data_IF_420210793176
#
_entry.id   IF_420210793176
#
_cell.length_a   1.000
_cell.length_b   1.000
_cell.length_c   1.000
_cell.angle_alpha   90.00
_cell.angle_beta   90.00
_cell.angle_gamma   90.00
#
_symmetry.space_group_name_H-M   'P 1'
#
loop_
_entity.id
_entity.type
_entity.pdbx_description
1 polymer ?
#
# COMPACT_ATOMS: atom_id res chain seq x y z
N UNK A 1 -17.14 45.77 -16.70
CA UNK A 1 -16.23 44.62 -16.43
C UNK A 1 -14.83 44.65 -17.46
N UNK A 2 -13.71 44.78 -17.00
CA UNK A 2 -12.81 44.22 -18.33
C UNK A 2 -12.24 43.14 -18.46
N UNK A 3 -12.34 42.89 -19.48
CA UNK A 3 -12.33 41.27 -19.80
C UNK A 3 -10.42 41.28 -20.51
N UNK A 4 -9.96 41.01 -19.07
CA UNK A 4 -8.62 41.28 -19.44
C UNK A 4 -7.96 39.76 -21.04
N UNK A 5 -7.30 40.27 -21.43
CA UNK A 5 -7.08 39.59 -22.80
C UNK A 5 -5.63 38.79 -22.16
N UNK A 6 -6.60 37.87 -21.58
CA UNK A 6 -4.76 36.68 -21.33
C UNK A 6 -4.31 36.28 -22.83
N UNK A 7 -3.12 36.38 -22.38
CA UNK A 7 -2.27 35.57 -23.85
C UNK A 7 -2.47 34.29 -23.93
N UNK A 8 -2.48 33.52 -25.41
CA UNK A 8 -2.80 32.14 -25.48
C UNK A 8 -1.49 31.35 -24.67
N UNK A 9 -0.36 31.96 -24.60
CA UNK A 9 0.45 31.27 -23.62
C UNK A 9 0.51 31.26 -22.12
N UNK A 10 -0.45 32.38 -21.52
CA UNK A 10 -0.88 32.33 -20.18
C UNK A 10 -2.03 31.58 -20.04
N UNK A 11 -2.52 31.40 -20.73
CA UNK A 11 -4.13 30.48 -20.75
C UNK A 11 -3.32 28.98 -21.36
N UNK A 12 -2.50 28.38 -21.68
CA UNK A 12 -1.99 27.44 -21.71
C UNK A 12 -1.08 27.12 -20.22
N UNK A 13 -0.26 27.83 -19.70
CA UNK A 13 0.62 27.56 -18.93
C UNK A 13 -0.55 27.83 -17.85
N UNK A 14 -1.33 28.76 -17.81
CA UNK A 14 -2.62 27.92 -16.61
C UNK A 14 -3.37 26.86 -16.31
N UNK A 15 -3.46 26.37 -17.73
CA UNK A 15 -4.16 24.86 -18.23
C UNK A 15 -3.58 23.75 -17.94
N UNK A 16 -1.78 24.07 -17.95
CA UNK A 16 -0.81 22.90 -17.82
C UNK A 16 -0.67 23.40 -16.31
N UNK A 17 -0.57 24.16 -15.70
CA UNK A 17 -1.04 23.96 -13.70
C UNK A 17 -1.99 23.28 -13.05
N UNK A 18 -3.31 23.45 -13.52
CA UNK A 18 -4.64 23.02 -13.60
C UNK A 18 -3.94 21.57 -13.65
N UNK A 19 -3.68 21.00 -14.87
CA UNK A 19 -3.70 19.46 -15.30
C UNK A 19 -2.74 18.80 -14.47
N UNK A 20 -1.54 19.64 -14.16
CA UNK A 20 -0.25 18.99 -13.53
C UNK A 20 -1.32 19.03 -11.95
N UNK A 21 -1.99 20.08 -11.22
CA UNK A 21 -2.10 19.53 -10.23
C UNK A 21 -3.62 18.87 -9.84
N UNK A 22 -4.72 18.08 -11.00
CA UNK A 22 -5.16 17.13 -11.54
C UNK A 22 -4.64 16.36 -11.50
N UNK A 23 -3.74 15.57 -12.01
CA UNK A 23 -2.71 14.27 -11.84
C UNK A 23 -2.01 14.49 -11.00
N UNK A 24 -0.96 15.75 -9.92
CA UNK A 24 -1.17 15.17 -9.05
C UNK A 24 -2.33 14.63 -7.89
N UNK A 25 -3.39 15.37 -7.96
CA UNK A 25 -4.66 15.01 -7.52
C UNK A 25 -5.18 13.59 -7.37
N UNK A 26 -4.68 13.07 -8.86
CA UNK A 26 -4.92 11.19 -9.62
C UNK A 26 -4.00 10.35 -8.89
N UNK A 27 -3.03 10.83 -8.41
CA UNK A 27 -1.59 9.86 -7.83
C UNK A 27 -2.50 8.90 -6.95
N UNK A 28 -2.28 7.78 -7.16
CA UNK A 28 -3.00 6.91 -5.69
C UNK A 28 -3.08 7.05 -4.75
N UNK A 29 -3.48 7.35 -3.60
CA UNK A 29 -3.90 7.61 -2.22
C UNK A 29 -2.58 6.40 -1.44
N UNK A 30 -2.11 6.05 -1.83
CA UNK A 30 -0.98 4.85 -1.18
C UNK A 30 0.14 4.42 -2.05
N UNK A 31 1.51 4.81 -1.19
CA UNK A 31 2.71 4.62 -2.60
C UNK A 31 3.09 3.28 -2.69
N UNK A 32 3.20 2.56 -3.57
CA UNK A 32 3.65 1.60 -4.31
C UNK A 32 4.51 0.86 -2.74
N UNK A 33 5.64 1.46 -2.55
CA UNK A 33 6.76 0.75 -1.96
C UNK A 33 5.64 0.13 -0.54
N UNK A 34 4.69 1.05 -0.14
CA UNK A 34 3.78 0.39 1.10
C UNK A 34 3.38 -0.69 1.03
N UNK A 35 2.85 -0.97 -0.45
CA UNK A 35 2.06 -2.37 -0.52
C UNK A 35 3.37 -3.26 -0.67
N UNK A 36 4.66 -2.98 -0.79
CA UNK A 36 6.00 -4.05 -1.10
C UNK A 36 6.38 -4.15 0.62
N UNK A 37 6.07 -3.49 1.23
CA UNK A 37 6.23 -3.40 2.79
C UNK A 37 5.24 -4.33 3.51
N UNK A 38 4.30 -3.97 3.51
CA UNK A 38 3.17 -5.03 3.56
C UNK A 38 2.84 -6.48 2.89
N UNK A 39 3.27 -6.68 1.95
CA UNK A 39 3.37 -7.87 0.55
C UNK A 39 4.82 -8.77 1.56
N UNK A 40 5.85 -8.16 1.85
CA UNK A 40 6.84 -8.97 2.27
C UNK A 40 6.65 -9.09 3.82
N UNK A 41 5.91 -7.81 5.16
CA UNK A 41 5.72 -8.61 6.11
C UNK A 41 4.77 -9.47 6.00
N UNK A 42 3.90 -9.82 5.24
CA UNK A 42 3.29 -11.10 5.16
C UNK A 42 3.38 -11.92 4.92
N UNK A 43 4.96 -12.38 3.77
CA UNK A 43 5.47 -13.26 3.45
C UNK A 43 6.53 -14.01 4.46
N UNK A 44 6.90 -12.92 4.81
CA UNK A 44 8.07 -13.17 6.49
C UNK A 44 7.26 -13.77 7.06
N UNK A 45 5.90 -13.73 7.66
CA UNK A 45 4.88 -14.39 8.31
C UNK A 45 4.80 -15.97 8.35
N UNK A 46 4.22 -15.89 6.84
CA UNK A 46 4.71 -17.35 6.13
C UNK A 46 5.37 -18.42 6.04
N UNK A 47 6.43 -17.81 5.76
CA UNK A 47 7.93 -18.27 5.35
C UNK A 47 8.63 -18.50 7.62
N UNK A 48 8.56 -18.28 8.46
CA UNK A 48 8.52 -17.61 9.20
C UNK A 48 7.17 -19.04 9.93
N UNK A 49 6.36 -18.54 9.76
CA UNK A 49 5.60 -20.11 10.12
C UNK A 49 5.75 -21.40 10.21
N UNK A 50 6.10 -21.46 8.66
CA UNK A 50 6.60 -23.03 7.86
C UNK A 50 8.36 -23.14 8.40
N UNK A 51 8.93 -22.41 8.81
CA UNK A 51 10.39 -22.52 8.96
C UNK A 51 10.22 -22.99 10.87
N UNK A 52 9.36 -22.76 11.71
CA UNK A 52 8.66 -22.52 12.73
C UNK A 52 9.81 -21.75 13.28
N UNK A 53 10.07 -20.75 13.36
CA UNK A 53 11.11 -19.70 13.44
C UNK A 53 10.17 -18.73 14.81
N UNK A 54 10.69 -19.50 16.52
CA UNK A 54 10.05 -19.05 16.82
C UNK A 54 9.58 -17.01 17.99
N UNK A 55 10.41 -16.92 16.86
CA UNK A 55 10.89 -15.43 16.97
C UNK A 55 10.04 -14.07 15.85
N UNK A 56 9.61 -14.92 14.66
CA UNK A 56 9.24 -14.25 13.55
C UNK A 56 8.47 -13.37 13.79
N UNK A 57 7.37 -13.54 14.85
CA UNK A 57 6.34 -12.64 14.80
C UNK A 57 6.78 -11.73 15.47
N UNK A 58 8.19 -10.80 16.73
CA UNK A 58 8.30 -9.78 16.62
C UNK A 58 8.28 -9.34 15.84
N UNK A 59 9.07 -9.54 14.99
CA UNK A 59 9.43 -8.64 13.88
C UNK A 59 8.42 -8.23 12.92
N UNK A 60 7.13 -9.20 13.04
CA UNK A 60 6.29 -8.44 12.77
C UNK A 60 5.27 -7.31 13.26
N UNK A 61 5.29 -7.78 14.29
CA UNK A 61 4.96 -6.65 15.51
C UNK A 61 5.81 -5.44 15.60
N UNK A 62 6.84 -5.48 15.40
CA UNK A 62 7.49 -4.21 14.95
C UNK A 62 7.30 -3.32 13.90
N UNK A 63 7.20 -3.75 12.59
CA UNK A 63 6.75 -2.99 11.56
C UNK A 63 5.40 -2.99 11.74
N UNK A 64 4.50 -3.87 12.06
CA UNK A 64 3.29 -3.14 12.45
C UNK A 64 3.20 -1.19 12.91
N UNK A 65 3.88 -1.81 14.46
CA UNK A 65 4.00 -0.76 15.24
C UNK A 65 4.82 0.80 14.31
N UNK A 66 5.58 0.41 13.84
CA UNK A 66 6.47 1.27 12.80
C UNK A 66 5.60 2.12 11.95
N UNK A 67 4.66 1.44 11.30
CA UNK A 67 4.20 1.59 9.85
C UNK A 67 2.61 2.28 10.45
N UNK A 68 1.63 2.07 12.01
CA UNK A 68 1.24 2.96 12.19
C UNK A 68 1.43 4.33 12.94
N UNK A 69 2.68 4.15 13.49
CA UNK A 69 3.65 5.21 13.58
C UNK A 69 3.68 6.52 12.90
N UNK A 70 4.36 5.87 11.63
CA UNK A 70 4.70 6.34 10.58
C UNK A 70 3.52 7.63 10.11
N UNK A 71 2.48 6.43 9.53
CA UNK A 71 1.37 6.96 9.21
C UNK A 71 0.40 8.43 10.52
N UNK A 72 0.47 7.98 11.44
CA UNK A 72 0.47 8.81 11.97
C UNK A 72 1.40 10.48 12.26
N UNK A 73 2.12 10.32 12.16
CA UNK A 73 3.38 11.10 11.97
C UNK A 73 3.20 11.66 10.92
N UNK A 74 2.71 11.36 9.76
CA UNK A 74 2.77 11.49 8.32
C UNK A 74 1.51 12.67 8.13
N UNK A 75 0.35 12.12 8.37
CA UNK A 75 -0.99 12.38 8.56
C UNK A 75 -1.37 14.38 9.48
N UNK A 76 0.39 13.91 10.45
CA UNK A 76 0.18 15.28 11.18
C UNK A 76 1.18 16.15 11.20
N UNK A 77 2.37 16.09 10.06
CA UNK A 77 3.18 16.59 9.68
C UNK A 77 2.75 17.95 8.24
N UNK A 78 1.54 17.26 7.80
CA UNK A 78 1.50 17.72 6.43
C UNK A 78 0.34 18.92 6.48
N UNK A 79 -0.19 19.19 6.50
CA UNK A 79 -1.50 19.84 6.50
C UNK A 79 -2.12 20.48 8.29
N UNK A 80 -2.84 21.69 8.61
CA UNK A 80 -3.06 22.32 9.31
C UNK A 80 -4.57 21.42 9.61
N UNK A 81 -4.57 21.11 10.79
CA UNK A 81 -5.83 20.79 11.40
C UNK A 81 -7.52 21.32 11.26
N UNK A 82 -7.60 22.26 10.55
CA UNK A 82 -8.53 23.12 10.30
C UNK A 82 -8.68 23.21 8.15
N UNK A 83 -7.39 22.80 7.69
CA UNK A 83 -7.47 22.75 6.08
C UNK A 83 -7.71 21.46 5.76
N UNK A 84 -7.72 20.20 6.79
CA UNK A 84 -7.97 18.52 6.33
C UNK A 84 -9.19 18.71 5.91
N UNK A 85 -9.62 18.22 4.59
CA UNK A 85 -10.85 18.16 3.77
C UNK A 85 -11.26 16.50 4.94
N UNK A 86 -12.54 16.70 5.24
CA UNK A 86 -13.71 15.45 5.69
C UNK A 86 -13.02 14.78 4.59
N UNK A 87 -12.66 13.24 5.45
CA UNK A 87 -12.24 11.91 4.47
C UNK A 87 -13.90 11.91 4.33
N UNK A 88 -13.80 12.04 2.77
CA UNK A 88 -15.36 11.62 2.05
C UNK A 88 -14.97 10.17 1.24
N UNK A 89 -15.64 9.24 1.45
CA UNK A 89 -15.59 7.75 1.14
C UNK A 89 -15.29 7.36 2.40
N UNK A 90 -15.45 6.31 3.01
CA UNK A 90 -15.74 5.29 3.52
C UNK A 90 -14.41 4.33 2.07
N UNK A 91 -13.52 3.41 3.03
CA UNK A 91 -12.39 2.74 2.36
C UNK A 91 -13.28 1.71 1.53
N UNK A 92 -13.84 1.28 0.37
CA UNK A 92 -14.14 0.48 -0.30
C UNK A 92 -13.36 -0.54 -0.13
N UNK A 93 -14.09 -1.73 0.84
CA UNK A 93 -13.10 -2.91 0.99
C UNK A 93 -12.50 -3.53 -0.18
N UNK A 94 -11.14 -4.38 -0.02
CA UNK A 94 -10.50 -4.72 -1.15
C UNK A 94 -10.78 -6.18 -1.12
N UNK A 95 -11.35 -6.53 -1.62
CA UNK A 95 -11.76 -8.06 -1.96
C UNK A 95 -11.27 -9.24 -2.23
N UNK A 96 -10.36 -8.71 -3.25
CA UNK A 96 -9.06 -9.30 -3.54
C UNK A 96 -7.84 -9.65 -2.50
N UNK A 97 -7.81 -8.40 -1.76
CA UNK A 97 -6.53 -8.52 -0.44
C UNK A 97 -7.13 -9.10 0.59
N UNK A 98 -8.38 -9.34 0.53
CA UNK A 98 -9.27 -9.95 2.06
C UNK A 98 -9.31 -11.24 1.68
N UNK A 99 -9.49 -11.89 0.12
CA UNK A 99 -9.26 -13.17 0.06
C UNK A 99 -8.03 -13.74 -0.24
N UNK A 100 -7.25 -12.47 -0.72
CA UNK A 100 -5.63 -13.23 -0.79
C UNK A 100 -5.27 -14.52 0.04
N UNK A 101 -5.48 -14.28 1.84
CA UNK A 101 -5.27 -15.01 2.57
C UNK A 101 -5.59 -16.33 2.51
N UNK A 102 -6.87 -16.88 1.43
CA UNK A 102 -7.41 -18.11 1.16
C UNK A 102 -6.69 -18.88 0.26
N UNK A 103 -5.92 -18.37 -0.30
CA UNK A 103 -5.10 -18.43 -1.74
C UNK A 103 -4.02 -18.85 -0.97
N UNK A 104 -3.28 -18.38 -0.01
CA UNK A 104 -1.57 -18.43 0.23
C UNK A 104 -2.05 -19.62 1.57
N UNK A 105 -2.97 -19.45 2.85
CA UNK A 105 -2.52 -20.24 3.72
C UNK A 105 -2.79 -21.62 3.71
N UNK A 106 -3.28 -22.49 2.48
CA UNK A 106 -2.85 -23.74 1.84
C UNK A 106 -1.00 -23.77 1.81
N UNK A 107 -0.53 -23.11 1.56
CA UNK A 107 1.22 -23.18 0.96
C UNK A 107 2.03 -23.41 2.48
N UNK A 108 0.90 -23.31 3.74
CA UNK A 108 1.37 -23.48 4.98
C UNK A 108 1.42 -25.07 5.51
N UNK A 109 0.66 -25.52 4.71
CA UNK A 109 -0.09 -26.74 5.07
C UNK A 109 0.55 -27.97 3.94
N UNK A 110 0.71 -27.46 2.60
CA UNK A 110 1.13 -28.22 1.17
C UNK A 110 2.80 -28.40 1.76
N UNK A 111 3.71 -27.30 2.37
CA UNK A 111 5.04 -27.09 2.65
C UNK A 111 5.32 -28.47 3.85
N UNK A 112 6.08 -28.66 3.98
CA UNK A 112 6.62 -29.65 5.01
C UNK A 112 7.37 -28.95 6.39
N UNK A 113 6.66 -28.84 7.55
CA UNK A 113 7.23 -28.01 8.59
C UNK A 113 8.43 -28.08 8.71
N UNK A 114 9.12 -27.24 9.61
CA UNK A 114 10.92 -27.10 9.73
C UNK A 114 11.48 -26.84 8.06
N UNK A 115 11.23 -26.96 7.01
CA UNK A 115 11.49 -26.85 5.75
C UNK A 115 12.04 -25.21 4.78
N UNK A 116 13.26 -24.98 5.80
CA UNK A 116 13.39 -23.66 5.39
C UNK A 116 13.65 -23.46 3.62
N UNK A 117 13.93 -24.35 2.87
CA UNK A 117 13.70 -23.76 1.72
C UNK A 117 12.21 -23.63 1.12
N UNK A 118 11.48 -24.53 1.47
CA UNK A 118 9.79 -24.37 1.29
C UNK A 118 9.16 -23.12 1.90
N UNK A 119 9.90 -23.26 3.31
CA UNK A 119 9.46 -21.78 3.98
C UNK A 119 9.40 -20.44 2.90
N UNK A 120 10.82 -20.78 2.86
CA UNK A 120 11.54 -19.36 2.17
C UNK A 120 10.76 -18.81 0.63
N UNK A 121 10.51 -20.00 -0.38
CA UNK A 121 9.56 -20.55 -1.75
C UNK A 121 8.42 -19.75 -1.19
N UNK A 122 7.51 -20.22 -0.04
CA UNK A 122 6.22 -20.13 0.13
C UNK A 122 6.54 -18.57 0.76
N UNK A 123 6.69 -18.17 1.55
CA UNK A 123 6.86 -16.69 2.06
C UNK A 123 7.17 -15.46 0.46
N UNK A 124 8.00 -15.53 -0.18
CA UNK A 124 8.45 -15.01 -1.19
C UNK A 124 7.41 -15.17 -2.34
N UNK A 125 6.41 -15.92 -2.18
CA UNK A 125 5.11 -16.34 -3.33
C UNK A 125 4.45 -15.61 -2.18
N UNK A 126 4.39 -15.87 -1.99
CA UNK A 126 2.85 -14.98 -0.60
C UNK A 126 3.04 -12.90 -1.22
N UNK A 127 4.52 -12.95 -0.32
CA UNK A 127 5.26 -11.36 -0.90
C UNK A 127 4.14 -10.53 -2.07
N UNK A 128 4.59 -11.97 -3.08
CA UNK A 128 5.14 -10.96 -4.41
C UNK A 128 2.76 -11.15 -4.79
N UNK A 129 1.91 -12.35 -4.26
CA UNK A 129 1.24 -12.52 -4.68
C UNK A 129 0.53 -10.98 -4.16
N UNK A 130 0.36 -10.96 -2.16
CA UNK A 130 0.08 -9.84 -2.11
C UNK A 130 0.34 -8.52 -2.51
N UNK A 131 1.50 -8.21 -2.98
CA UNK A 131 1.91 -6.80 -3.37
C UNK A 131 1.30 -6.63 -4.85
N UNK A 132 1.21 -7.59 -5.63
CA UNK A 132 0.51 -7.67 -7.09
C UNK A 132 -0.84 -7.40 -7.11
N UNK A 133 -2.01 -7.82 -5.57
CA UNK A 133 -3.51 -7.79 -5.64
C UNK A 133 -3.21 -6.28 -5.05
N UNK A 134 -2.83 -5.84 -4.33
CA UNK A 134 -2.44 -4.84 -3.64
C UNK A 134 -2.36 -3.47 -4.81
N UNK A 135 -1.04 -3.50 -5.75
CA UNK A 135 -0.99 -2.65 -6.78
C UNK A 135 -1.57 -2.83 -7.72
N UNK A 136 -2.53 -3.79 -8.01
CA UNK A 136 -3.48 -4.11 -9.27
C UNK A 136 -4.58 -3.04 -8.49
N UNK A 137 -4.91 -3.59 -7.71
CA UNK A 137 -5.93 -2.94 -6.83
C UNK A 137 -6.18 -1.12 -6.83
N UNK A 138 -5.01 -0.57 -6.44
CA UNK A 138 -4.36 0.69 -6.37
C UNK A 138 -5.13 1.69 -7.60
N UNK A 139 -4.42 0.89 -8.87
CA UNK A 139 -4.60 1.34 -10.60
C UNK A 139 -6.23 1.18 -10.38
N UNK A 140 -6.85 0.61 -9.84
CA UNK A 140 -8.28 0.43 -10.78
C UNK A 140 -9.30 1.15 -9.71
N UNK A 141 -8.89 1.43 -8.38
CA UNK A 141 -9.29 3.18 -8.02
C UNK A 141 -9.30 4.19 -8.65
#
# INVERSE_FOLDING_TARGET
MASNSISQEEARAALEQIDGIEQDARKPPTPTWVYAVFGTSLGVTVGGTIIGWTYWWVLFVLIFIASIAYAVWDNNRNVRPSMKQPIQEDPKTNWAAALAPALVMPLIWFVPEGSVVGGVIAGVVTAILFTAVMVYESKRR
#
